data_IF_082831211592
#
_entry.id   IF_082831211592
#
_cell.length_a   1.000
_cell.length_b   1.000
_cell.length_c   1.000
_cell.angle_alpha   90.00
_cell.angle_beta   90.00
_cell.angle_gamma   90.00
#
_symmetry.space_group_name_H-M   'P 1'
#
loop_
_entity.id
_entity.type
_entity.pdbx_description
1 polymer ?
#
# COMPACT_ATOMS: atom_id res chain seq x y z
N UNK A 1 -5.70 45.06 37.81
CA UNK A 1 -4.33 44.15 38.28
C UNK A 1 -4.13 43.75 37.40
N UNK A 2 -2.55 44.46 36.86
CA UNK A 2 -1.84 43.73 36.00
C UNK A 2 -0.91 42.71 36.44
N UNK A 3 -0.76 41.69 35.85
CA UNK A 3 -0.27 40.33 36.01
C UNK A 3 1.29 40.51 34.98
N UNK A 4 2.43 40.34 35.30
CA UNK A 4 3.66 40.98 34.48
C UNK A 4 3.55 38.80 33.98
N UNK A 5 4.42 39.29 33.25
CA UNK A 5 5.00 37.69 31.62
C UNK A 5 6.59 37.84 32.12
N UNK A 6 7.16 36.86 32.99
CA UNK A 6 8.10 36.02 32.84
C UNK A 6 9.36 36.28 31.43
N UNK A 7 10.49 36.31 31.32
CA UNK A 7 11.29 37.05 30.52
C UNK A 7 12.08 35.22 30.19
N UNK A 8 12.33 35.11 28.61
CA UNK A 8 12.39 34.10 28.46
C UNK A 8 14.53 34.09 28.49
N UNK A 9 15.20 33.05 28.93
CA UNK A 9 16.43 32.78 29.40
C UNK A 9 16.62 31.84 28.19
N UNK A 10 18.11 32.66 27.55
CA UNK A 10 18.94 32.07 26.49
C UNK A 10 19.66 30.78 26.80
N UNK A 11 19.52 29.99 26.11
CA UNK A 11 20.88 28.76 25.95
C UNK A 11 21.97 29.38 25.14
N UNK A 12 23.25 28.36 26.06
CA UNK A 12 24.65 28.88 25.66
C UNK A 12 24.64 27.80 24.40
N UNK A 13 25.44 29.03 23.57
CA UNK A 13 26.50 28.03 22.61
C UNK A 13 27.38 27.33 22.80
N UNK A 14 27.94 25.97 22.51
CA UNK A 14 29.17 25.59 22.60
C UNK A 14 29.65 25.19 21.49
N UNK A 15 30.56 25.87 20.73
CA UNK A 15 31.82 25.54 19.78
C UNK A 15 32.68 24.85 20.15
N UNK A 16 33.06 23.31 19.22
CA UNK A 16 34.37 22.86 19.19
C UNK A 16 34.40 21.78 18.11
N UNK A 17 35.26 22.04 17.39
CA UNK A 17 35.80 21.01 16.56
C UNK A 17 37.06 21.18 17.03
N UNK A 18 37.62 19.59 16.97
CA UNK A 18 39.10 19.98 16.12
C UNK A 18 39.45 18.70 15.49
N UNK A 19 40.01 18.71 14.07
CA UNK A 19 40.55 18.27 13.31
C UNK A 19 41.68 17.24 13.87
N UNK A 20 41.93 16.05 13.33
CA UNK A 20 43.21 15.26 12.76
C UNK A 20 43.21 14.19 11.45
N UNK A 21 43.76 15.69 10.65
CA UNK A 21 44.63 14.44 9.64
C UNK A 21 45.16 13.06 10.20
N UNK A 22 45.41 12.09 9.31
CA UNK A 22 46.27 10.79 9.30
C UNK A 22 46.32 10.59 7.85
N UNK A 23 47.38 10.76 7.39
CA UNK A 23 47.70 9.68 5.79
C UNK A 23 48.47 9.23 5.91
N UNK A 24 48.40 8.20 4.49
CA UNK A 24 49.17 6.96 3.81
C UNK A 24 49.18 5.91 4.99
N UNK A 25 48.76 4.67 3.79
CA UNK A 25 49.57 4.18 2.77
C UNK A 25 49.27 3.34 1.82
N UNK A 26 49.27 3.00 0.81
CA UNK A 26 49.14 2.46 0.00
C UNK A 26 50.20 0.99 -0.25
N UNK A 27 49.93 -0.43 -0.34
CA UNK A 27 50.35 -0.84 -1.44
C UNK A 27 50.05 -1.86 -2.50
N UNK A 28 50.96 -1.68 -3.53
CA UNK A 28 51.02 -1.68 -4.57
C UNK A 28 50.87 -3.10 -5.32
N UNK A 29 50.61 -3.86 -6.56
CA UNK A 29 49.56 -4.73 -6.78
C UNK A 29 50.52 -5.87 -6.57
N UNK A 30 50.06 -7.32 -6.73
CA UNK A 30 50.53 -8.78 -7.03
C UNK A 30 49.82 -9.50 -7.99
N UNK A 31 50.04 -9.04 -8.99
CA UNK A 31 49.64 -9.99 -10.62
C UNK A 31 49.97 -11.43 -9.76
N UNK A 32 48.50 -12.08 -9.99
CA UNK A 32 48.18 -13.49 -10.53
C UNK A 32 46.92 -14.04 -11.39
N UNK A 33 46.81 -14.34 -12.41
CA UNK A 33 46.24 -15.44 -12.89
C UNK A 33 45.01 -15.17 -13.56
N UNK A 34 44.57 -14.84 -14.59
CA UNK A 34 43.21 -15.22 -15.74
C UNK A 34 43.14 -16.63 -15.72
N UNK A 35 41.88 -17.09 -14.25
CA UNK A 35 41.36 -17.79 -14.47
C UNK A 35 39.77 -17.55 -15.35
N UNK A 36 39.68 -17.74 -16.90
CA UNK A 36 38.69 -17.88 -17.88
C UNK A 36 38.04 -18.94 -16.88
N UNK A 37 36.50 -18.81 -16.29
CA UNK A 37 35.39 -19.47 -15.74
C UNK A 37 34.56 -18.67 -16.77
N UNK A 38 33.68 -19.83 -17.91
CA UNK A 38 32.74 -19.27 -18.65
C UNK A 38 31.68 -18.71 -17.70
N UNK A 39 30.53 -18.01 -18.10
CA UNK A 39 29.31 -17.59 -17.40
C UNK A 39 28.36 -18.71 -17.75
N UNK A 40 28.22 -19.54 -16.40
CA UNK A 40 27.09 -20.12 -16.63
C UNK A 40 26.08 -19.41 -16.59
N UNK A 41 25.52 -20.01 -17.87
CA UNK A 41 23.85 -19.63 -18.12
C UNK A 41 23.00 -19.56 -17.34
N UNK A 42 22.78 -18.73 -16.25
CA UNK A 42 21.66 -18.51 -15.66
C UNK A 42 20.26 -18.82 -16.62
N UNK A 43 19.86 -20.11 -16.81
CA UNK A 43 18.97 -20.13 -17.53
C UNK A 43 17.80 -19.53 -16.62
N UNK A 44 16.79 -18.47 -16.58
CA UNK A 44 15.74 -18.03 -16.12
C UNK A 44 14.58 -19.33 -15.79
N UNK A 45 15.14 -18.94 -13.87
CA UNK A 45 13.74 -19.51 -13.80
C UNK A 45 12.34 -19.04 -14.47
N UNK A 46 11.72 -20.24 -14.40
CA UNK A 46 10.18 -20.04 -15.33
C UNK A 46 9.34 -19.43 -13.42
N UNK A 47 9.52 -18.81 -13.61
CA UNK A 47 8.24 -17.92 -12.88
C UNK A 47 6.96 -18.56 -13.18
N UNK A 48 6.68 -19.73 -12.55
CA UNK A 48 5.36 -20.32 -12.55
C UNK A 48 4.36 -19.47 -11.98
N UNK A 49 3.70 -18.85 -13.08
CA UNK A 49 2.41 -18.10 -12.87
C UNK A 49 1.53 -18.67 -11.37
N UNK A 50 1.68 -18.50 -10.29
CA UNK A 50 0.67 -19.44 -9.04
C UNK A 50 -0.51 -19.30 -9.77
N UNK A 51 -1.37 -20.20 -10.23
CA UNK A 51 -2.94 -20.03 -10.82
C UNK A 51 -3.53 -19.34 -9.46
N UNK A 52 -4.43 -18.35 -9.97
CA UNK A 52 -5.10 -17.74 -8.06
C UNK A 52 -6.10 -19.31 -8.39
N UNK A 53 -6.45 -19.52 -7.18
CA UNK A 53 -7.62 -20.24 -7.03
C UNK A 53 -8.73 -19.88 -6.24
N UNK A 54 -9.99 -20.04 -5.97
CA UNK A 54 -10.94 -19.77 -5.62
C UNK A 54 -11.36 -18.60 -5.78
N UNK A 55 -12.32 -17.57 -4.98
CA UNK A 55 -12.90 -16.74 -5.53
C UNK A 55 -11.82 -15.38 -5.67
N UNK A 56 -11.98 -14.26 -6.23
CA UNK A 56 -11.35 -13.51 -6.17
C UNK A 56 -12.13 -12.22 -6.22
N UNK A 57 -11.71 -11.02 -6.41
CA UNK A 57 -12.16 -9.97 -6.26
C UNK A 57 -12.87 -9.00 -7.58
N UNK A 58 -13.68 -8.55 -8.15
CA UNK A 58 -12.85 -8.03 -9.75
C UNK A 58 -13.88 -6.99 -9.83
N UNK A 59 -13.67 -6.35 -10.92
CA UNK A 59 -14.56 -5.15 -11.04
C UNK A 59 -14.36 -4.90 -12.93
N UNK A 60 -15.70 -4.87 -13.09
CA UNK A 60 -16.42 -5.13 -14.25
C UNK A 60 -15.53 -3.34 -15.64
N UNK A 61 -15.43 -2.21 -14.74
CA UNK A 61 -14.68 -1.29 -15.51
C UNK A 61 -13.16 -1.18 -15.46
N UNK A 62 -12.62 -1.75 -14.84
CA UNK A 62 -11.16 -2.27 -14.61
C UNK A 62 -10.01 -2.16 -16.20
N UNK A 63 -11.13 -3.09 -16.55
CA UNK A 63 -10.35 -3.47 -18.01
C UNK A 63 -9.54 -2.45 -18.68
N UNK A 64 -9.39 -1.49 -18.71
CA UNK A 64 -9.23 -0.66 -19.55
C UNK A 64 -7.99 0.51 -18.83
N UNK A 65 -7.58 0.13 -17.70
CA UNK A 65 -6.33 0.06 -16.69
C UNK A 65 -4.95 -0.17 -16.64
N UNK A 66 -4.08 0.42 -16.54
CA UNK A 66 -2.61 -0.01 -17.02
C UNK A 66 -2.62 -1.07 -15.56
N UNK A 67 -2.00 -2.22 -15.54
CA UNK A 67 -1.48 -2.99 -14.37
C UNK A 67 -0.24 -1.92 -13.91
N UNK A 68 0.09 -1.05 -12.79
CA UNK A 68 1.34 -1.26 -12.12
C UNK A 68 2.13 -2.69 -11.30
N UNK A 69 1.28 -2.99 -10.56
CA UNK A 69 1.83 -4.06 -9.92
C UNK A 69 1.14 -5.33 -9.69
N UNK A 70 1.68 -6.52 -10.20
CA UNK A 70 0.54 -7.82 -9.90
C UNK A 70 1.51 -9.15 -8.85
N UNK A 71 0.92 -9.62 -7.66
CA UNK A 71 1.56 -10.28 -6.97
C UNK A 71 0.70 -11.13 -7.02
N UNK A 72 0.88 -12.60 -7.09
CA UNK A 72 -0.21 -13.99 -6.89
C UNK A 72 0.93 -14.87 -6.22
N UNK A 73 0.61 -15.17 -4.74
CA UNK A 73 1.35 -16.31 -4.16
C UNK A 73 0.74 -17.67 -4.21
N UNK A 74 1.44 -18.81 -3.57
CA UNK A 74 1.21 -20.01 -3.87
C UNK A 74 0.15 -20.54 -2.73
N UNK A 75 0.12 -19.90 -1.91
CA UNK A 75 -1.01 -19.43 -0.55
C UNK A 75 -2.27 -19.09 -1.13
N UNK A 76 -2.95 -18.45 -2.44
CA UNK A 76 -3.96 -17.75 -2.56
C UNK A 76 -3.98 -16.62 -2.67
N UNK A 77 -3.27 -15.68 -1.76
CA UNK A 77 -3.09 -14.82 -1.49
C UNK A 77 -2.44 -13.75 -2.73
N UNK A 78 -3.42 -12.34 -3.39
CA UNK A 78 -3.01 -11.96 -3.84
C UNK A 78 -3.22 -10.34 -3.95
N UNK A 79 -2.47 -9.28 -4.74
CA UNK A 79 -2.63 -8.00 -4.51
C UNK A 79 -2.19 -7.61 -6.46
N UNK A 80 -3.03 -7.17 -6.59
CA UNK A 80 -2.97 -6.05 -7.86
C UNK A 80 -3.49 -4.58 -7.12
N UNK A 81 -2.17 -3.72 -8.26
CA UNK A 81 -2.34 -2.09 -8.49
C UNK A 81 -2.39 -1.56 -10.04
N UNK A 82 -3.89 -1.17 -10.17
CA UNK A 82 -4.46 -0.29 -11.23
C UNK A 82 -4.83 0.97 -11.50
N UNK A 83 -3.91 1.45 -12.90
CA UNK A 83 -3.94 3.15 -12.76
C UNK A 83 -4.34 3.25 -13.91
N UNK A 84 -5.11 4.59 -14.11
CA UNK A 84 -5.76 4.67 -15.75
C UNK A 84 -4.46 6.10 -16.05
N UNK A 85 -4.42 7.06 -15.17
CA UNK A 85 -4.02 8.04 -15.49
C UNK A 85 -2.43 8.59 -14.34
N UNK A 86 -2.04 7.51 -13.91
CA UNK A 86 -1.13 7.60 -12.91
C UNK A 86 -0.89 8.08 -11.55
N UNK A 87 -2.52 8.60 -11.46
CA UNK A 87 -2.73 9.67 -10.23
C UNK A 87 -4.01 9.25 -9.38
N UNK A 88 -4.81 8.53 -10.22
CA UNK A 88 -5.82 7.63 -9.68
C UNK A 88 -5.43 6.10 -9.44
N UNK A 89 -5.42 5.38 -8.09
CA UNK A 89 -4.97 4.11 -8.49
C UNK A 89 -6.27 3.58 -7.53
N UNK A 90 -5.87 2.40 -8.35
CA UNK A 90 -7.03 1.17 -7.32
C UNK A 90 -6.02 -0.13 -6.90
N UNK A 91 -6.18 -0.95 -5.91
CA UNK A 91 -5.53 -1.62 -5.39
C UNK A 91 -6.83 -2.55 -4.97
N UNK A 92 -6.59 -3.52 -5.57
CA UNK A 92 -7.41 -5.02 -4.85
C UNK A 92 -6.33 -6.18 -4.23
N UNK A 93 -6.97 -6.42 -3.21
CA UNK A 93 -5.73 -7.76 -2.40
C UNK A 93 -6.96 -8.63 -1.69
N UNK A 94 -6.49 -10.12 -2.02
CA UNK A 94 -6.80 -11.17 -1.25
C UNK A 94 -5.63 -11.30 0.01
N UNK A 95 -5.74 -11.41 1.41
CA UNK A 95 -4.98 -11.92 2.23
C UNK A 95 -5.74 -12.93 2.86
N UNK A 96 -4.47 -13.40 3.47
CA UNK A 96 -5.13 -15.15 4.38
C UNK A 96 -5.63 -14.27 5.53
N UNK A 97 -6.89 -15.08 6.47
CA UNK A 97 -7.80 -14.49 7.37
C UNK A 97 -6.53 -14.75 8.76
N UNK A 98 -6.59 -13.61 9.29
CA UNK A 98 -6.01 -13.21 10.82
C UNK A 98 -6.49 -13.44 12.04
N UNK A 99 -7.80 -13.80 11.38
CA UNK A 99 -9.19 -13.92 12.93
C UNK A 99 -9.71 -12.36 12.93
N UNK A 100 -9.49 -11.52 12.57
CA UNK A 100 -10.16 -10.29 13.04
C UNK A 100 -11.62 -10.49 11.85
N UNK A 101 -12.35 -9.54 12.29
CA UNK A 101 -13.65 -8.94 11.87
C UNK A 101 -13.40 -8.19 10.46
N UNK A 102 -14.64 -8.13 9.64
CA UNK A 102 -13.97 -7.00 8.92
C UNK A 102 -13.65 -5.41 8.78
N UNK A 103 -14.32 -4.94 10.11
CA UNK A 103 -14.02 -3.79 10.39
C UNK A 103 -12.63 -3.74 11.34
N UNK A 104 -12.52 -4.37 12.14
CA UNK A 104 -11.01 -4.60 12.63
C UNK A 104 -9.70 -4.92 11.62
N UNK A 105 -10.07 -5.51 10.46
CA UNK A 105 -8.96 -6.20 9.90
C UNK A 105 -8.63 -4.65 8.87
N UNK A 106 -10.04 -3.97 8.23
CA UNK A 106 -9.36 -2.37 7.92
C UNK A 106 -8.94 -1.55 8.29
N UNK A 107 -9.11 -1.46 9.73
CA UNK A 107 -8.91 -1.02 11.11
C UNK A 107 -7.32 -0.81 11.08
N UNK A 108 -7.27 -2.12 11.20
CA UNK A 108 -5.56 -2.23 11.55
C UNK A 108 -4.67 -2.29 10.12
N UNK A 109 -5.24 -2.40 8.82
CA UNK A 109 -4.33 -2.71 8.03
C UNK A 109 -4.18 -0.83 7.39
N UNK A 110 -5.03 -0.08 7.72
CA UNK A 110 -4.74 1.17 7.36
C UNK A 110 -3.80 2.22 8.40
N UNK A 111 -4.12 1.59 9.86
CA UNK A 111 -3.19 1.99 10.45
C UNK A 111 -1.78 1.36 10.54
N UNK A 112 -1.75 0.50 9.92
CA UNK A 112 0.14 -0.41 9.76
C UNK A 112 0.57 0.34 8.33
N UNK A 113 -0.54 0.66 7.26
CA UNK A 113 0.19 1.89 6.75
C UNK A 113 0.47 2.94 6.46
N UNK A 114 -0.27 3.63 7.35
CA UNK A 114 -0.26 4.77 7.71
C UNK A 114 0.34 5.50 9.35
N UNK A 115 1.30 5.21 10.10
CA UNK A 115 1.37 5.00 11.14
C UNK A 115 1.38 6.37 12.26
N UNK A 116 1.41 7.40 11.14
CA UNK A 116 0.86 8.53 11.50
C UNK A 116 -0.30 8.99 12.40
N UNK A 117 -1.19 8.24 11.14
CA UNK A 117 -2.97 8.08 12.23
C UNK A 117 -2.96 7.81 13.41
N UNK A 118 -3.79 8.33 13.89
CA UNK A 118 -4.08 7.88 15.16
C UNK A 118 -5.02 7.26 15.46
N UNK A 119 -6.16 7.16 14.87
CA UNK A 119 -7.81 6.10 14.90
C UNK A 119 -8.58 5.76 13.27
N UNK A 120 -9.07 5.19 12.83
CA UNK A 120 -9.78 5.06 11.85
C UNK A 120 -11.03 4.65 12.53
N UNK A 121 -12.14 5.23 11.76
CA UNK A 121 -13.77 4.58 12.19
C UNK A 121 -14.14 4.09 10.61
N UNK A 122 -14.05 2.81 10.92
CA UNK A 122 -14.72 2.17 9.65
C UNK A 122 -16.23 1.84 9.96
N UNK A 123 -16.70 2.25 9.07
CA UNK A 123 -18.26 2.15 9.06
C UNK A 123 -19.05 0.81 8.03
N UNK A 124 -20.09 0.26 8.40
CA UNK A 124 -20.40 -0.55 7.27
C UNK A 124 -21.55 -0.03 6.33
N UNK A 125 -21.05 -0.57 4.90
CA UNK A 125 -21.72 -0.42 3.86
C UNK A 125 -22.71 -1.18 3.48
N UNK A 126 -24.13 -1.06 4.20
CA UNK A 126 -25.43 -2.02 2.94
C UNK A 126 -25.61 -2.55 1.92
N UNK A 127 -25.02 -1.35 0.68
CA UNK A 127 -25.37 -1.48 -0.18
C UNK A 127 -24.63 -2.68 -0.54
N UNK A 128 -22.84 -2.21 -0.39
CA UNK A 128 -21.96 -3.10 -0.83
C UNK A 128 -21.75 -4.67 -0.31
N UNK A 129 -22.65 -4.96 1.30
CA UNK A 129 -23.01 -5.52 2.07
C UNK A 129 -23.95 -7.11 1.59
N UNK A 130 -25.16 -6.02 1.24
CA UNK A 130 -25.90 -7.08 -0.24
C UNK A 130 -25.50 -7.56 -1.75
N UNK A 131 -25.00 -7.15 -2.12
CA UNK A 131 -24.83 -6.98 -3.60
C UNK A 131 -23.24 -8.77 -2.49
N UNK A 132 -22.24 -8.40 -2.05
CA UNK A 132 -20.87 -9.09 -1.69
C UNK A 132 -22.01 -10.52 -0.92
N UNK A 133 -22.89 -10.50 -0.23
CA UNK A 133 -22.99 -11.16 0.62
C UNK A 133 -22.42 -11.54 2.02
N UNK A 134 -21.54 -10.22 2.30
CA UNK A 134 -20.42 -10.45 3.66
C UNK A 134 -20.94 -8.75 3.72
N UNK A 135 -20.82 -8.81 5.27
CA UNK A 135 -20.56 -7.76 5.89
C UNK A 135 -19.34 -6.69 5.27
N UNK A 136 -19.30 -5.72 4.78
CA UNK A 136 -18.60 -4.52 4.24
C UNK A 136 -18.55 -3.43 5.34
N UNK A 137 -16.79 -2.75 5.25
CA UNK A 137 -16.90 -1.66 5.88
C UNK A 137 -15.57 -1.28 5.03
N UNK A 138 -16.14 0.49 5.33
CA UNK A 138 -15.25 1.19 4.26
C UNK A 138 -15.40 2.08 5.17
N UNK A 139 -13.67 2.74 4.80
CA UNK A 139 -12.82 4.01 5.64
C UNK A 139 -12.74 4.96 4.71
N UNK A 140 -12.92 6.36 4.77
CA UNK A 140 -12.36 7.46 4.49
C UNK A 140 -11.66 8.13 5.08
N UNK A 141 -10.40 8.93 4.49
CA UNK A 141 -9.27 9.28 4.98
C UNK A 141 -8.26 9.73 4.33
N UNK A 142 -7.25 10.79 4.55
CA UNK A 142 -6.63 11.29 4.10
C UNK A 142 -4.68 10.80 4.78
N UNK A 143 -4.12 11.16 3.89
CA UNK A 143 -2.25 10.54 4.86
C UNK A 143 -1.40 12.02 3.82
N UNK A 144 -0.51 12.12 4.46
CA UNK A 144 0.65 12.92 3.90
C UNK A 144 0.47 14.20 4.35
N UNK A 145 1.13 15.44 3.65
CA UNK A 145 0.83 16.35 3.66
C UNK A 145 1.17 17.45 2.67
N UNK A 146 0.68 18.60 2.88
CA UNK A 146 0.84 19.59 1.53
C UNK A 146 0.78 19.29 0.30
N UNK A 147 1.71 19.05 -0.89
CA UNK A 147 1.20 18.48 -2.47
C UNK A 147 1.56 17.17 -1.93
N UNK A 148 1.96 16.27 -1.12
CA UNK A 148 1.86 15.18 -1.17
C UNK A 148 0.61 14.00 -0.42
N UNK A 149 -0.31 15.06 0.02
CA UNK A 149 -1.37 14.40 0.39
C UNK A 149 -2.28 13.66 -0.53
N UNK A 150 -2.68 13.03 0.00
CA UNK A 150 -3.90 11.81 -0.62
C UNK A 150 -5.09 11.57 0.16
N UNK A 151 -6.04 11.55 -0.94
CA UNK A 151 -7.50 10.89 -0.25
C UNK A 151 -7.58 9.32 -0.48
N UNK A 152 -7.85 8.79 0.87
CA UNK A 152 -7.89 7.26 0.64
C UNK A 152 -9.79 6.85 0.65
N UNK A 153 -10.08 5.81 -0.08
CA UNK A 153 -11.60 5.06 0.18
C UNK A 153 -11.01 3.50 0.30
N UNK A 154 -11.07 3.64 1.19
CA UNK A 154 -11.02 1.80 1.34
C UNK A 154 -11.66 1.19 1.76
N UNK A 155 -12.14 -0.63 1.35
CA UNK A 155 -13.16 -1.00 1.88
C UNK A 155 -13.02 -2.59 2.21
N UNK A 156 -13.29 -3.19 2.79
CA UNK A 156 -12.90 -4.48 3.57
C UNK A 156 -13.89 -5.44 4.02
N UNK A 157 -13.92 -6.95 2.93
CA UNK A 157 -14.97 -7.55 3.70
C UNK A 157 -14.08 -9.37 4.26
N UNK A 158 -14.57 -9.92 4.80
CA UNK A 158 -13.90 -11.47 5.46
C UNK A 158 -14.80 -12.31 5.17
N UNK A 159 -14.44 -13.35 4.14
CA UNK A 159 -15.09 -14.73 3.81
C UNK A 159 -14.37 -15.84 4.36
N UNK A 160 -15.33 -17.22 4.59
CA UNK A 160 -14.49 -18.03 5.34
C UNK A 160 -13.07 -18.60 4.78
N UNK A 161 -12.42 -18.23 3.83
CA UNK A 161 -11.17 -18.07 3.55
C UNK A 161 -10.19 -17.47 3.63
N UNK A 162 -10.56 -15.97 3.18
CA UNK A 162 -9.73 -14.72 2.97
C UNK A 162 -10.25 -13.29 3.80
N UNK A 163 -9.53 -12.49 3.37
CA UNK A 163 -10.05 -11.20 3.93
C UNK A 163 -9.88 -10.39 2.30
N UNK A 164 -10.62 -9.58 1.72
CA UNK A 164 -10.73 -9.07 0.86
C UNK A 164 -10.18 -7.47 1.10
N UNK A 165 -9.67 -6.63 0.48
CA UNK A 165 -9.62 -4.95 0.48
C UNK A 165 -9.55 -4.63 -1.05
N UNK A 166 -10.18 -3.79 -1.41
CA UNK A 166 -10.35 -2.68 -2.41
C UNK A 166 -10.28 -0.97 -1.61
N UNK A 167 -9.15 -0.57 -2.32
CA UNK A 167 -8.49 0.83 -2.04
C UNK A 167 -8.35 1.89 -3.12
N UNK A 168 -9.20 2.94 -3.33
CA UNK A 168 -8.58 4.07 -4.02
C UNK A 168 -7.85 4.80 -3.14
N UNK A 169 -6.51 5.27 -4.10
CA UNK A 169 -6.42 6.58 -3.73
C UNK A 169 -5.81 7.33 -4.67
N UNK A 170 -6.06 8.95 -4.12
CA UNK A 170 -5.70 10.16 -5.20
C UNK A 170 -4.96 11.18 -4.97
N UNK A 171 -4.28 12.11 -5.38
CA UNK A 171 -4.05 13.15 -4.50
C UNK A 171 -5.19 14.60 -4.24
N UNK A 172 -4.89 14.91 -3.17
CA UNK A 172 -6.05 15.57 -3.05
C UNK A 172 -6.75 16.82 -3.06
N UNK A 173 -5.83 17.39 -3.74
CA UNK A 173 -6.34 18.74 -5.01
C UNK A 173 -7.24 18.22 -6.31
N UNK A 174 -6.77 16.92 -6.52
CA UNK A 174 -7.95 16.27 -7.81
C UNK A 174 -8.68 15.25 -7.20
N UNK A 175 -9.12 14.96 -6.12
CA UNK A 175 -10.23 13.97 -5.48
C UNK A 175 -11.53 14.22 -6.10
N UNK A 176 -12.28 15.29 -5.66
CA UNK A 176 -13.22 15.54 -6.58
C UNK A 176 -13.21 14.64 -7.99
N UNK A 177 -12.08 15.50 -9.22
CA UNK A 177 -12.42 15.31 -10.66
C UNK A 177 -12.44 13.61 -10.32
N UNK A 178 -12.22 12.57 -9.61
CA UNK A 178 -12.38 11.10 -9.36
C UNK A 178 -13.33 10.37 -8.86
N UNK A 179 -14.27 11.60 -8.06
CA UNK A 179 -15.49 10.89 -7.68
C UNK A 179 -16.38 10.08 -7.60
N UNK A 180 -16.95 10.50 -9.51
CA UNK A 180 -17.57 9.82 -9.94
C UNK A 180 -16.91 8.31 -10.75
N UNK A 181 -15.81 8.72 -11.07
CA UNK A 181 -15.22 6.83 -10.90
C UNK A 181 -14.74 6.29 -10.19
N UNK A 182 -14.85 6.59 -8.94
CA UNK A 182 -14.13 5.82 -7.58
C UNK A 182 -15.39 5.33 -7.07
N UNK A 183 -16.79 6.23 -7.17
CA UNK A 183 -18.03 5.22 -6.90
C UNK A 183 -18.20 4.50 -8.32
N UNK A 184 -18.13 4.49 -9.55
CA UNK A 184 -18.40 4.02 -10.57
C UNK A 184 -17.58 2.38 -10.29
N UNK A 185 -16.26 2.24 -9.74
CA UNK A 185 -15.42 1.10 -9.25
C UNK A 185 -15.84 0.52 -7.90
N UNK A 186 -16.77 1.04 -6.90
CA UNK A 186 -16.80 0.62 -6.17
C UNK A 186 -18.29 -0.04 -6.42
N UNK A 187 -19.17 0.58 -7.04
CA UNK A 187 -20.82 -0.32 -7.41
C UNK A 187 -20.23 -1.26 -8.88
N UNK A 188 -19.33 -1.11 -9.25
CA UNK A 188 -18.92 -2.44 -10.28
C UNK A 188 -18.06 -3.67 -9.25
N UNK A 189 -17.95 -3.67 -8.01
CA UNK A 189 -17.30 -4.58 -7.57
C UNK A 189 -18.50 -5.89 -7.61
N UNK A 190 -17.95 -7.25 -7.97
CA UNK A 190 -18.13 -8.58 -7.42
C UNK A 190 -16.79 -9.37 -6.96
N UNK A 191 -17.69 -10.81 -6.61
CA UNK A 191 -16.73 -12.05 -6.04
C UNK A 191 -16.70 -12.75 -7.39
N UNK A 192 -16.02 -13.06 -7.94
CA UNK A 192 -15.83 -13.74 -9.37
C UNK A 192 -14.82 -15.43 -8.75
N UNK A 193 -15.80 -16.80 -9.09
CA UNK A 193 -15.24 -17.92 -8.50
C UNK A 193 -14.70 -18.73 -9.48
N UNK A 194 -13.08 -18.71 -10.23
CA UNK A 194 -13.07 -19.20 -11.64
C UNK A 194 -13.43 -20.99 -11.45
N UNK A 195 -13.41 -21.63 -10.13
CA UNK A 195 -13.88 -22.72 -10.01
C UNK A 195 -15.35 -23.09 -10.21
N UNK A 196 -16.52 -22.07 -10.25
CA UNK A 196 -17.65 -22.44 -9.95
C UNK A 196 -18.73 -22.57 -11.47
#
# INVERSE_FOLDING_TARGET
ACASVPAATPLPSEDAAPTASHAAETPVPTDEAISTDAPAETTPAESGEATITGPVLVNSHTAKLDVVENANNADGSYRELLTGDGRLFLEFERALPDGSDAKAALENAILQANPTLLSVDAMQDDVLTKRLTYPVFTAHYETGSNEDALVHEDLCFVSDSYVYFFRCSAPIDSWEDYAEDVEMYRSGLALFDPAA
#
